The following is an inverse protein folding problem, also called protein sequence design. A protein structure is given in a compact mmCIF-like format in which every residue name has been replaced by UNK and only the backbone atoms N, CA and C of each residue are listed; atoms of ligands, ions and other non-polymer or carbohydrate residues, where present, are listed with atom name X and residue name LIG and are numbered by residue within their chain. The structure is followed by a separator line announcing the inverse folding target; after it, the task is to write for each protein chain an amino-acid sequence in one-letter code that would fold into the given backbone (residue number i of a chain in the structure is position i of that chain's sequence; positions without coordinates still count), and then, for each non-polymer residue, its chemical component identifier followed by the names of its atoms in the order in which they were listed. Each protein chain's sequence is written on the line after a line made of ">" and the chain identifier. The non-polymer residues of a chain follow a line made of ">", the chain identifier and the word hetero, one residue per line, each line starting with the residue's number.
data_IF_765914545127
#
_entry.id   IF_765914545127
#
_cell.length_a   1.000
_cell.length_b   1.000
_cell.length_c   1.000
_cell.angle_alpha   90.00
_cell.angle_beta   90.00
_cell.angle_gamma   90.00
#
_symmetry.space_group_name_H-M   'P 1'
#
loop_
_entity.id
_entity.type
_entity.pdbx_description
1 polymer ?
#
# COMPACT_ATOMS: atom_id res chain seq x y z
N UNK A 1 13.31 -16.68 -17.90
CA UNK A 1 12.83 -16.33 -16.44
C UNK A 1 10.93 -16.55 -17.12
N UNK A 2 10.53 -18.01 -17.03
CA UNK A 2 9.30 -18.07 -17.23
C UNK A 2 8.30 -17.21 -16.89
N UNK A 3 7.61 -16.31 -18.13
CA UNK A 3 6.08 -15.62 -17.58
C UNK A 3 5.71 -17.20 -17.72
N UNK A 4 4.74 -16.68 -16.29
CA UNK A 4 3.31 -17.86 -16.20
C UNK A 4 2.42 -16.94 -17.14
N UNK A 5 1.71 -17.52 -18.24
CA UNK A 5 1.25 -17.15 -19.42
C UNK A 5 -0.42 -16.50 -19.11
N UNK A 6 -0.91 -17.24 -17.90
CA UNK A 6 -2.02 -16.87 -17.03
C UNK A 6 -1.88 -17.39 -15.35
N UNK A 7 -2.77 -16.42 -15.10
CA UNK A 7 -2.89 -16.44 -13.82
C UNK A 7 -3.01 -18.34 -12.87
N UNK A 8 -3.39 -19.28 -13.81
CA UNK A 8 -4.13 -20.48 -13.78
C UNK A 8 -2.97 -21.16 -13.83
N UNK A 9 -1.60 -21.04 -15.02
CA UNK A 9 -0.74 -22.17 -14.77
C UNK A 9 0.44 -21.30 -13.62
N UNK A 10 0.54 -19.96 -12.85
CA UNK A 10 1.05 -19.68 -12.14
C UNK A 10 0.31 -20.54 -10.46
N UNK A 11 -1.11 -20.76 -10.43
CA UNK A 11 -1.46 -21.57 -9.47
C UNK A 11 -0.87 -23.10 -9.65
N UNK A 12 -1.45 -23.40 -10.85
CA UNK A 12 -0.84 -24.92 -11.35
C UNK A 12 0.98 -25.02 -10.83
N UNK A 13 1.44 -24.10 -11.24
CA UNK A 13 3.04 -24.58 -11.07
C UNK A 13 3.49 -24.12 -9.26
N UNK A 14 2.40 -23.60 -8.50
CA UNK A 14 2.88 -23.94 -6.93
C UNK A 14 1.55 -24.97 -6.89
N UNK A 15 0.64 -25.83 -6.86
CA UNK A 15 0.41 -26.72 -6.45
C UNK A 15 1.37 -27.66 -7.18
N UNK A 16 2.09 -27.92 -8.16
CA UNK A 16 2.92 -29.01 -8.64
C UNK A 16 4.28 -28.88 -7.35
N UNK A 17 5.24 -27.75 -7.94
CA UNK A 17 5.69 -27.27 -6.66
C UNK A 17 5.48 -28.15 -4.82
N UNK A 18 4.68 -27.63 -4.64
CA UNK A 18 3.70 -27.91 -3.22
C UNK A 18 3.93 -29.45 -3.10
N UNK A 19 2.74 -30.71 -4.63
CA UNK A 19 2.77 -31.94 -4.51
C UNK A 19 4.67 -32.53 -4.61
N UNK A 20 5.82 -31.81 -5.14
CA UNK A 20 7.11 -32.72 -5.11
C UNK A 20 7.44 -32.51 -3.36
N UNK A 21 7.02 -31.89 -2.52
CA UNK A 21 7.15 -32.05 -0.77
C UNK A 21 8.54 -31.52 -0.92
N UNK A 22 9.46 -30.96 -2.11
CA UNK A 22 11.04 -30.80 -2.09
C UNK A 22 11.07 -29.07 -1.39
N UNK A 23 10.56 -28.49 -0.45
CA UNK A 23 10.89 -27.17 -0.18
C UNK A 23 10.30 -26.90 1.27
N UNK A 24 11.11 -26.01 1.48
CA UNK A 24 10.62 -25.23 3.05
C UNK A 24 9.95 -24.29 3.18
N UNK A 25 9.94 -23.29 2.06
CA UNK A 25 8.59 -22.45 1.81
C UNK A 25 8.93 -22.08 0.37
N UNK A 26 7.10 -21.45 -0.12
CA UNK A 26 6.83 -20.88 -1.48
C UNK A 26 6.26 -19.53 -0.67
N UNK A 27 7.07 -18.75 -2.02
CA UNK A 27 5.95 -17.45 -2.21
C UNK A 27 5.82 -16.93 -3.75
N UNK A 28 4.34 -16.63 -3.66
CA UNK A 28 3.73 -16.84 -5.11
C UNK A 28 3.09 -15.58 -4.68
N UNK A 29 3.23 -14.05 -6.11
CA UNK A 29 2.06 -13.42 -6.74
C UNK A 29 1.31 -13.77 -7.23
N UNK A 30 0.06 -13.79 -6.33
CA UNK A 30 -1.14 -14.49 -6.96
C UNK A 30 -2.38 -13.40 -7.15
N UNK A 31 -1.92 -12.25 -8.02
CA UNK A 31 -2.77 -11.24 -7.83
C UNK A 31 -4.56 -11.38 -8.23
N UNK A 32 -4.44 -12.63 -9.41
CA UNK A 32 -5.62 -12.51 -9.52
C UNK A 32 -6.20 -14.53 -8.97
N UNK A 33 -6.19 -14.38 -8.25
CA UNK A 33 -6.25 -16.19 -7.71
C UNK A 33 -7.40 -16.36 -6.76
N UNK A 34 -8.40 -17.17 -7.39
CA UNK A 34 -9.83 -17.08 -7.02
C UNK A 34 -9.71 -17.80 -5.31
N UNK A 35 -10.93 -17.69 -4.38
CA UNK A 35 -10.67 -18.13 -3.22
C UNK A 35 -10.60 -19.56 -3.18
N UNK A 36 -11.45 -20.54 -4.19
CA UNK A 36 -11.21 -21.79 -4.14
C UNK A 36 -9.62 -22.26 -4.67
N UNK A 37 -8.99 -21.18 -5.84
CA UNK A 37 -7.37 -21.79 -5.68
C UNK A 37 -6.82 -21.82 -4.89
N UNK A 38 -7.16 -20.53 -3.61
CA UNK A 38 -5.98 -20.36 -2.44
C UNK A 38 -6.66 -22.02 -1.64
N UNK A 39 -7.90 -22.28 -1.53
CA UNK A 39 -8.43 -23.28 -0.87
C UNK A 39 -7.66 -24.91 -0.65
N UNK A 40 -7.34 -24.66 -2.69
CA UNK A 40 -6.72 -25.72 -2.77
C UNK A 40 -4.71 -26.05 -2.66
N UNK A 41 -4.78 -24.87 -2.31
CA UNK A 41 -3.06 -24.53 -2.07
C UNK A 41 -3.10 -24.97 -0.68
N UNK A 42 -3.76 -24.09 0.05
CA UNK A 42 -3.90 -24.55 1.80
C UNK A 42 -3.96 -25.84 2.26
N UNK A 43 -4.84 -26.65 1.25
CA UNK A 43 -5.09 -28.33 1.62
C UNK A 43 -3.63 -28.80 1.07
N UNK A 44 -3.29 -28.53 -0.14
CA UNK A 44 -1.79 -29.05 -0.07
C UNK A 44 0.01 -28.60 0.64
N UNK A 45 -0.54 -27.44 0.96
CA UNK A 45 0.23 -26.97 2.17
C UNK A 45 -0.18 -27.91 3.65
N UNK A 46 -0.95 -27.71 4.06
CA UNK A 46 -1.70 -29.22 4.91
C UNK A 46 -1.27 -30.25 4.93
N UNK A 47 -0.65 -30.32 4.09
CA UNK A 47 -0.05 -32.18 3.99
C UNK A 47 1.65 -32.13 3.65
N UNK A 48 2.06 -30.66 3.73
CA UNK A 48 3.83 -30.62 4.07
C UNK A 48 4.06 -29.78 5.06
N UNK A 49 5.44 -29.91 5.42
CA UNK A 49 5.97 -29.01 6.72
C UNK A 49 6.29 -27.68 5.84
N UNK A 50 5.91 -27.73 4.73
CA UNK A 50 5.86 -25.79 3.87
C UNK A 50 5.47 -25.08 4.42
N UNK A 51 5.69 -23.74 4.20
CA UNK A 51 5.33 -22.46 4.47
C UNK A 51 4.81 -21.79 3.24
N UNK A 52 3.85 -21.30 2.67
CA UNK A 52 3.10 -20.75 2.16
C UNK A 52 2.74 -19.35 1.89
N UNK A 53 3.27 -18.29 1.20
CA UNK A 53 2.99 -17.18 1.30
C UNK A 53 2.34 -16.88 -0.38
N UNK A 54 0.74 -16.18 -0.41
CA UNK A 54 0.46 -15.65 -1.64
C UNK A 54 0.23 -14.22 -1.48
N UNK A 55 1.09 -13.69 -2.10
CA UNK A 55 0.99 -12.53 -2.27
C UNK A 55 -0.44 -11.92 -3.51
N UNK A 56 -0.95 -10.46 -3.14
CA UNK A 56 -2.45 -10.43 -3.91
C UNK A 56 -2.45 -9.05 -3.32
N UNK A 57 -3.03 -8.40 -4.30
CA UNK A 57 -3.09 -6.79 -4.38
C UNK A 57 -3.94 -6.53 -3.22
N UNK A 58 -3.80 -5.53 -2.74
CA UNK A 58 -4.77 -4.63 -1.29
C UNK A 58 -6.48 -4.92 -1.91
N UNK A 59 -6.60 -4.75 -2.94
CA UNK A 59 -8.47 -4.78 -3.11
C UNK A 59 -9.15 -6.08 -2.99
N UNK A 60 -8.36 -7.24 -2.92
CA UNK A 60 -8.55 -8.48 -2.46
C UNK A 60 -8.74 -8.91 -0.95
N UNK A 61 -8.67 -7.71 -0.08
CA UNK A 61 -8.34 -7.60 1.36
C UNK A 61 -10.00 -8.43 1.89
N UNK A 62 -11.35 -7.72 0.78
CA UNK A 62 -12.07 -7.90 1.09
C UNK A 62 -12.93 -8.92 1.05
N UNK A 63 -11.99 -9.70 -0.02
CA UNK A 63 -12.53 -11.39 -0.73
C UNK A 63 -12.41 -11.98 0.62
N UNK A 64 -13.33 -13.35 -0.03
CA UNK A 64 -13.30 -14.35 1.48
C UNK A 64 -12.20 -14.72 0.51
N UNK A 65 -11.45 -15.82 1.85
CA UNK A 65 -10.27 -16.31 1.35
C UNK A 65 -9.76 -17.24 2.80
N UNK A 66 -9.48 -18.70 2.28
CA UNK A 66 -9.27 -20.06 3.44
C UNK A 66 -8.00 -19.75 3.89
N UNK A 67 -7.04 -18.77 3.55
CA UNK A 67 -6.00 -18.26 4.82
C UNK A 67 -5.86 -18.38 5.66
N UNK A 68 -5.60 -19.27 6.62
CA UNK A 68 -5.51 -19.20 8.09
C UNK A 68 -4.85 -17.60 8.63
N UNK A 69 -3.94 -16.99 7.98
CA UNK A 69 -3.39 -15.89 8.40
C UNK A 69 -3.46 -14.78 7.05
N UNK A 70 -4.14 -13.48 7.51
CA UNK A 70 -4.13 -12.46 6.19
C UNK A 70 -3.56 -11.60 6.98
N UNK A 71 -2.61 -10.75 6.30
CA UNK A 71 -2.05 -9.43 6.43
C UNK A 71 -2.19 -8.69 5.08
N UNK A 72 -2.01 -7.33 5.39
CA UNK A 72 -2.68 -6.22 4.58
C UNK A 72 -1.02 -5.22 5.33
N UNK A 73 -0.47 -5.04 4.32
CA UNK A 73 0.65 -4.17 4.12
C UNK A 73 0.41 -2.98 3.97
N UNK A 74 0.91 -1.87 4.39
CA UNK A 74 0.69 -0.08 3.96
C UNK A 74 1.93 0.60 4.13
N UNK A 75 2.46 1.10 3.15
CA UNK A 75 3.79 2.17 3.30
C UNK A 75 3.61 3.04 4.71
N UNK A 76 4.21 2.89 5.65
CA UNK A 76 4.18 4.56 6.64
C UNK A 76 5.56 5.53 6.73
N UNK A 77 5.23 6.41 7.17
CA UNK A 77 6.10 7.35 7.03
C UNK A 77 7.46 7.07 8.49
N UNK A 78 8.18 7.28 7.74
CA UNK A 78 9.31 7.27 8.86
C UNK A 78 10.57 6.39 8.59
N UNK A 79 10.00 5.01 7.85
CA UNK A 79 10.79 4.00 7.36
C UNK A 79 9.88 2.60 8.10
N UNK A 80 8.85 2.88 8.05
CA UNK A 80 7.92 2.17 8.88
C UNK A 80 7.03 1.42 7.59
N UNK A 81 6.42 -0.19 8.25
CA UNK A 81 5.44 -0.72 7.11
C UNK A 81 4.08 -0.99 8.78
N UNK A 82 3.07 -0.61 8.29
CA UNK A 82 1.96 -1.00 9.01
C UNK A 82 1.68 -2.09 8.14
N UNK A 83 1.14 -3.16 9.08
CA UNK A 83 1.04 -4.61 8.97
C UNK A 83 -0.42 -4.56 9.62
N UNK A 84 -2.01 -4.50 9.00
CA UNK A 84 -3.04 -5.21 9.64
C UNK A 84 -3.34 -6.31 9.25
N UNK A 85 -3.65 -6.74 10.50
CA UNK A 85 -4.20 -8.25 10.25
C UNK A 85 -5.43 -8.49 9.96
N UNK A 86 -5.87 -9.29 8.85
CA UNK A 86 -7.32 -9.04 8.59
C UNK A 86 -8.01 -10.31 9.38
N UNK A 87 -7.42 -11.47 9.24
CA UNK A 87 -7.65 -12.51 9.80
C UNK A 87 -7.03 -13.84 10.62
N UNK A 88 -6.93 -14.12 11.64
CA UNK A 88 -5.98 -15.35 12.22
C UNK A 88 -7.05 -16.24 12.85
N UNK A 89 -6.49 -17.72 12.28
CA UNK A 89 -6.95 -18.65 13.10
C UNK A 89 -6.31 -18.66 14.69
N UNK A 90 -6.93 -18.50 15.50
CA UNK A 90 -6.41 -18.89 16.69
C UNK A 90 -6.64 -17.37 17.19
N UNK A 91 -5.88 -17.12 18.97
CA UNK A 91 -6.08 -16.34 19.85
C UNK A 91 -6.62 -15.08 19.46
N UNK A 92 -6.86 -14.13 20.10
CA UNK A 92 -7.22 -12.79 19.19
C UNK A 92 -5.85 -12.23 19.82
N UNK A 93 -4.78 -11.00 18.80
CA UNK A 93 -3.86 -10.61 18.80
C UNK A 93 -4.21 -8.91 17.93
N UNK A 94 -3.46 -8.09 18.31
CA UNK A 94 -3.40 -6.18 18.06
C UNK A 94 -3.59 -6.66 16.67
N UNK A 95 -4.52 -5.97 16.15
CA UNK A 95 -4.82 -5.63 14.92
C UNK A 95 -3.80 -4.82 14.09
N UNK A 96 -3.08 -4.29 14.57
CA UNK A 96 -2.14 -3.59 13.84
C UNK A 96 -0.80 -3.75 14.19
N UNK A 97 -0.19 -3.96 13.53
CA UNK A 97 1.58 -4.30 13.82
C UNK A 97 2.00 -3.15 13.24
N UNK A 98 3.44 -2.37 13.59
CA UNK A 98 4.17 -0.91 12.98
C UNK A 98 5.46 -1.77 12.83
N UNK A 99 5.83 -2.16 12.03
CA UNK A 99 7.17 -2.62 11.47
C UNK A 99 8.15 -1.88 11.09
N UNK A 100 9.24 -1.56 11.75
CA UNK A 100 10.27 -0.98 11.10
C UNK A 100 11.06 -1.53 10.06
N UNK A 101 11.01 -0.92 9.03
CA UNK A 101 12.24 -1.35 7.64
C UNK A 101 13.74 -0.70 8.17
N UNK A 102 14.37 -1.68 8.77
CA UNK A 102 15.29 -0.94 8.86
C UNK A 102 15.81 -0.42 7.42
N UNK A 103 17.22 0.28 7.49
CA UNK A 103 17.87 1.02 6.29
C UNK A 103 18.71 -1.02 5.14
N UNK A 104 17.68 -0.73 4.74
CA UNK A 104 18.39 -1.23 3.55
C UNK A 104 19.45 -1.11 2.17
N UNK A 105 20.16 -1.24 2.59
CA UNK A 105 21.49 -0.51 1.64
C UNK A 105 20.98 -0.04 -0.26
N UNK A 106 20.34 -1.60 -0.56
CA UNK A 106 19.98 -1.68 -1.92
C UNK A 106 18.83 -0.96 -2.22
N UNK A 107 17.84 -0.57 -1.30
CA UNK A 107 16.68 0.18 -1.27
C UNK A 107 16.55 1.58 -0.63
N UNK A 108 17.87 2.04 -0.54
CA UNK A 108 18.00 3.74 -0.04
C UNK A 108 17.60 4.59 -0.71
N UNK A 109 17.18 4.38 -1.69
CA UNK A 109 16.96 5.36 -3.40
C UNK A 109 15.25 5.00 -3.67
N UNK A 110 14.58 4.38 -3.03
CA UNK A 110 13.22 3.92 -2.93
C UNK A 110 12.44 4.37 -2.00
N UNK A 111 12.95 4.69 -0.61
CA UNK A 111 12.64 5.44 0.53
C UNK A 111 12.10 6.97 0.41
N UNK A 112 12.21 7.63 -0.65
CA UNK A 112 12.24 8.93 -0.90
C UNK A 112 10.88 9.14 -1.74
N UNK A 113 9.78 8.74 -0.91
CA UNK A 113 8.17 9.30 -1.74
C UNK A 113 8.46 10.45 -1.61
N UNK A 114 8.63 11.27 -2.10
CA UNK A 114 8.34 13.18 -2.16
C UNK A 114 7.22 13.15 -2.48
N UNK A 115 5.49 12.86 -1.85
CA UNK A 115 4.50 13.22 -2.10
C UNK A 115 4.23 14.95 -1.66
N UNK A 116 4.51 15.56 -2.52
CA UNK A 116 4.14 17.33 -1.74
C UNK A 116 4.13 17.52 -0.39
N UNK A 117 5.43 18.48 -0.29
CA UNK A 117 5.32 19.29 0.42
C UNK A 117 4.54 20.47 -0.40
N UNK A 118 3.36 20.75 0.27
CA UNK A 118 2.58 21.48 0.06
C UNK A 118 3.59 22.64 0.96
N UNK A 119 4.40 23.56 -0.18
CA UNK A 119 5.08 25.16 0.45
C UNK A 119 3.69 25.72 0.91
N UNK A 120 3.26 26.45 1.95
CA UNK A 120 3.04 27.53 1.95
C UNK A 120 3.65 28.83 1.37
N UNK A 121 3.36 29.36 0.55
CA UNK A 121 3.60 30.44 -0.01
C UNK A 121 3.91 31.75 0.92
N UNK A 122 4.72 31.99 1.44
CA UNK A 122 5.06 33.09 2.25
C UNK A 122 6.20 33.95 1.54
N UNK A 123 4.83 34.82 0.31
CA UNK A 123 5.92 36.25 -0.12
C UNK A 123 5.59 37.52 0.29
N UNK A 124 6.75 37.53 1.09
CA UNK A 124 6.49 38.55 2.01
C UNK A 124 7.42 39.47 0.86
N UNK A 125 7.19 40.48 0.48
CA UNK A 125 7.58 42.36 -0.10
C UNK A 125 6.69 43.30 0.10
N UNK A 126 6.89 44.07 1.30
CA UNK A 126 6.87 45.04 1.49
C UNK A 126 8.34 45.76 1.37
N UNK A 127 8.41 46.50 -0.06
CA UNK A 127 8.67 48.04 0.15
C UNK A 127 8.99 48.40 -1.26
N UNK A 128 8.08 49.87 -1.06
CA UNK A 128 8.48 51.11 -1.09
C UNK A 128 8.20 51.79 -3.16
N UNK A 129 7.70 52.80 -2.98
CA UNK A 129 8.11 53.70 -4.21
C UNK A 129 7.97 53.63 -5.45
N UNK A 130 6.65 53.96 -6.08
CA UNK A 130 6.64 55.06 -7.42
C UNK A 130 5.78 55.71 -7.19
N UNK A 131 6.12 57.17 -7.20
CA UNK A 131 5.34 58.02 -7.28
C UNK A 131 5.02 58.24 -8.71
N UNK A 132 4.00 58.55 -9.17
CA UNK A 132 3.44 59.37 -10.49
C UNK A 132 2.16 59.40 -10.47
N UNK A 133 1.40 60.88 -9.70
CA UNK A 133 0.08 61.34 -10.29
C UNK A 133 -0.52 61.32 -11.83
N UNK A 134 -2.36 60.93 -11.93
CA UNK A 134 -2.95 61.88 -12.26
C UNK A 134 -4.17 61.24 -12.59
N UNK A 135 -5.13 62.21 -11.76
CA UNK A 135 -6.90 62.88 -11.87
C UNK A 135 -7.57 61.88 -12.91
N UNK A 136 -8.39 61.90 -12.30
CA UNK A 136 -10.31 62.13 -12.64
C UNK A 136 -11.08 61.19 -11.93
N UNK A 137 -12.25 62.09 -11.95
CA UNK A 137 -13.60 61.33 -11.78
C UNK A 137 -14.10 60.88 -10.71
N UNK A 138 -15.25 61.82 -9.73
CA UNK A 138 -16.22 62.10 -9.89
C UNK A 138 -17.30 61.06 -8.87
N UNK A 139 -17.73 62.07 -8.02
CA UNK A 139 -18.92 61.78 -7.03
C UNK A 139 -19.72 60.61 -7.16
N UNK A 140 -20.53 60.32 -6.05
CA UNK A 140 -21.77 59.59 -5.95
C UNK A 140 -21.58 59.26 -4.51
N UNK A 141 -22.27 60.42 -2.93
CA UNK A 141 -23.66 60.71 -2.68
C UNK A 141 -24.75 59.65 -2.32
N UNK A 142 -24.86 59.94 -0.72
CA UNK A 142 -26.04 59.96 -0.29
C UNK A 142 -26.48 57.98 0.28
N UNK A 143 -26.91 57.86 1.75
CA UNK A 143 -27.76 56.86 2.07
C UNK A 143 -27.71 56.86 3.47
N UNK A 144 -27.75 57.46 4.57
CA UNK A 144 -28.04 57.48 6.18
C UNK A 144 -29.32 56.77 6.65
N UNK A 145 -29.36 55.86 7.06
CA UNK A 145 -30.51 54.97 7.60
C UNK A 145 -30.55 53.93 9.06
N UNK A 146 -30.45 54.73 10.19
CA UNK A 146 -31.35 54.01 11.28
C UNK A 146 -31.38 53.50 11.79
#
# INVERSE_FOLDING_TARGET
>A
MGKTESPADAQWACETILRSNALGALVAWLPRARPEGIRRLQGLVAATDALAFAIRSIGAAHDASASPLRIALEPASGGFVRAQILKRRGPAASNILLLQLGSLPHLSGLSGGNRGQVRPNSETTLDKDRDRKKVAGIVEVAGAGT
#
